data_IF_164999282017
#
_entry.id   IF_164999282017
#
_cell.length_a   1.000
_cell.length_b   1.000
_cell.length_c   1.000
_cell.angle_alpha   90.00
_cell.angle_beta   90.00
_cell.angle_gamma   90.00
#
_symmetry.space_group_name_H-M   'P 1'
#
loop_
_entity.id
_entity.type
_entity.pdbx_description
1 polymer ?
#
# COMPACT_ATOMS: atom_id res chain seq x y z
N UNK A 1 -9.00 11.52 20.37
CA UNK A 1 -9.62 12.13 19.21
C UNK A 1 -11.10 11.43 19.07
N UNK A 2 -12.21 11.86 18.74
CA UNK A 2 -13.43 11.67 19.42
C UNK A 2 -14.20 10.88 18.17
N UNK A 3 -13.56 11.49 16.59
CA UNK A 3 -14.25 10.84 15.25
C UNK A 3 -14.23 9.40 14.92
N UNK A 4 -12.69 8.88 15.36
CA UNK A 4 -12.94 7.21 15.25
C UNK A 4 -14.64 6.64 16.18
N UNK A 5 -14.52 6.97 17.46
CA UNK A 5 -15.49 6.54 18.27
C UNK A 5 -17.10 7.25 18.18
N UNK A 6 -17.19 8.33 17.51
CA UNK A 6 -18.46 8.94 17.08
C UNK A 6 -19.81 7.37 17.29
N UNK A 7 -20.88 7.92 16.88
CA UNK A 7 -22.03 7.07 16.87
C UNK A 7 -21.88 6.66 15.59
N UNK A 8 -21.76 7.67 14.62
CA UNK A 8 -22.13 7.53 13.36
C UNK A 8 -20.84 6.71 12.21
N UNK A 9 -19.59 7.23 12.81
CA UNK A 9 -18.64 6.61 12.48
C UNK A 9 -18.36 5.27 12.82
N UNK A 10 -18.51 4.93 14.02
CA UNK A 10 -18.68 3.83 14.12
C UNK A 10 -19.66 2.53 13.48
N UNK A 11 -21.19 2.82 13.48
CA UNK A 11 -22.19 2.21 13.19
C UNK A 11 -21.72 1.81 10.89
N UNK A 12 -21.33 2.74 10.68
CA UNK A 12 -20.83 2.98 9.38
C UNK A 12 -19.12 2.09 8.53
N UNK A 13 -18.24 1.55 9.97
CA UNK A 13 -16.99 1.71 10.25
C UNK A 13 -16.37 2.48 8.79
N UNK A 14 -16.09 4.16 9.44
CA UNK A 14 -15.66 5.06 8.57
C UNK A 14 -13.91 4.72 8.78
N UNK A 15 -13.69 4.26 9.95
CA UNK A 15 -12.41 4.11 10.27
C UNK A 15 -12.24 2.54 11.11
N UNK A 16 -10.72 1.89 10.03
CA UNK A 16 -10.01 0.59 10.00
C UNK A 16 -8.94 1.01 10.73
N UNK A 17 -8.49 0.15 11.19
CA UNK A 17 -7.31 -0.13 11.60
C UNK A 17 -6.27 -1.22 10.97
N UNK A 18 -5.22 -1.00 10.22
CA UNK A 18 -4.37 -1.73 9.87
C UNK A 18 -3.13 -1.80 10.17
N UNK A 19 -2.45 -2.23 9.98
CA UNK A 19 -0.86 -2.52 10.40
C UNK A 19 -0.59 -1.46 11.72
N UNK A 20 -1.51 -1.37 12.25
CA UNK A 20 -1.22 -0.77 14.12
C UNK A 20 -1.70 0.41 13.65
N UNK A 21 -2.32 0.95 12.55
CA UNK A 21 -2.65 2.42 11.71
C UNK A 21 -4.30 2.39 11.87
N UNK A 22 -4.54 3.55 12.64
CA UNK A 22 -5.83 4.09 12.37
C UNK A 22 -6.16 5.09 11.15
N UNK A 23 -7.00 4.42 10.49
CA UNK A 23 -7.02 5.54 9.38
C UNK A 23 -8.53 5.21 8.82
N UNK A 24 -8.76 5.99 7.45
CA UNK A 24 -10.47 5.88 7.24
C UNK A 24 -10.64 4.64 6.18
N UNK A 25 -11.59 4.19 6.41
CA UNK A 25 -12.02 3.11 5.65
C UNK A 25 -12.12 3.59 3.46
N UNK A 26 -12.12 2.65 2.83
CA UNK A 26 -12.37 3.00 1.34
C UNK A 26 -13.82 3.59 1.35
N UNK A 27 -13.62 5.11 0.20
CA UNK A 27 -14.87 5.90 0.24
C UNK A 27 -14.63 5.90 -1.56
N UNK A 28 -15.61 5.89 -2.27
CA UNK A 28 -17.28 5.66 -1.46
C UNK A 28 -17.51 4.34 -1.25
N UNK A 29 -18.30 3.44 -0.88
CA UNK A 29 -18.80 2.57 -0.71
C UNK A 29 -19.99 1.77 -1.70
N UNK A 30 -19.16 1.08 -2.90
CA UNK A 30 -19.23 0.01 -3.51
C UNK A 30 -20.32 -0.81 -3.74
N UNK A 31 -21.22 -1.38 -3.85
CA UNK A 31 -21.68 -2.23 -3.61
C UNK A 31 -21.14 -3.42 -4.43
N UNK A 32 -21.41 -3.52 -5.93
CA UNK A 32 -21.07 -4.81 -6.24
C UNK A 32 -19.48 -5.18 -6.70
N UNK A 33 -18.80 -4.33 -5.95
CA UNK A 33 -17.05 -4.25 -6.10
C UNK A 33 -16.83 -3.72 -5.05
N UNK A 34 -16.73 -4.19 -3.48
CA UNK A 34 -16.09 -3.42 -2.57
C UNK A 34 -14.58 -3.03 -3.00
N UNK A 35 -14.47 -1.90 -2.07
CA UNK A 35 -12.77 -1.60 -2.06
C UNK A 35 -12.73 -2.22 -1.06
N UNK A 36 -11.08 -2.87 -1.08
CA UNK A 36 -10.10 -3.15 0.20
C UNK A 36 -9.39 -2.39 0.30
N UNK A 37 -8.50 -2.09 1.60
CA UNK A 37 -7.12 -1.64 1.88
C UNK A 37 -6.33 -3.63 1.83
N UNK A 38 -5.30 -3.63 0.72
CA UNK A 38 -4.72 -4.67 0.40
C UNK A 38 -3.67 -4.78 0.85
N UNK A 39 -2.56 -3.78 1.75
CA UNK A 39 -1.21 -3.78 2.24
C UNK A 39 -1.23 -2.65 2.59
N UNK A 40 -0.10 -2.39 3.77
CA UNK A 40 -0.06 -0.88 4.34
C UNK A 40 1.29 -0.35 3.62
N UNK A 41 1.78 0.76 3.99
CA UNK A 41 2.82 1.42 3.70
C UNK A 41 4.00 0.47 3.41
N UNK A 42 4.88 0.62 2.49
CA UNK A 42 6.27 -0.29 2.28
C UNK A 42 7.22 1.18 2.05
N UNK A 43 8.65 0.19 2.40
CA UNK A 43 9.64 0.76 2.06
C UNK A 43 9.85 1.30 0.97
N UNK A 44 10.68 2.52 0.68
CA UNK A 44 11.66 2.96 -0.88
C UNK A 44 12.39 1.45 -1.41
N UNK A 45 11.84 0.72 -2.54
CA UNK A 45 12.42 -0.21 -3.26
C UNK A 45 11.85 -1.56 -3.00
N UNK A 46 10.92 -1.43 -1.99
CA UNK A 46 9.90 -2.85 -1.54
C UNK A 46 9.79 -3.86 -2.96
N UNK A 47 9.38 -3.05 -3.65
CA UNK A 47 8.69 -3.97 -5.09
C UNK A 47 9.32 -3.66 -6.01
N UNK A 48 11.02 -3.24 -6.08
CA UNK A 48 11.76 -2.39 -7.22
C UNK A 48 12.02 -3.38 -8.53
N UNK A 49 12.16 -5.23 -7.90
CA UNK A 49 12.41 -6.31 -8.49
C UNK A 49 11.41 -6.66 -9.39
N UNK A 50 10.23 -7.35 -8.38
CA UNK A 50 8.99 -7.30 -9.07
C UNK A 50 8.60 -6.45 -10.04
N UNK A 51 8.32 -5.28 -10.01
CA UNK A 51 8.05 -4.47 -11.15
C UNK A 51 8.95 -4.54 -12.68
N UNK A 52 10.11 -4.12 -12.10
CA UNK A 52 11.34 -4.55 -12.88
C UNK A 52 11.43 -5.74 -13.91
N UNK A 53 10.88 -6.51 -13.55
CA UNK A 53 11.12 -8.19 -13.63
C UNK A 53 9.78 -8.25 -14.67
N UNK A 54 8.60 -7.35 -14.27
CA UNK A 54 7.39 -7.60 -15.08
C UNK A 54 7.57 -6.53 -15.95
N UNK A 55 8.21 -5.63 -15.85
CA UNK A 55 8.67 -4.59 -17.00
C UNK A 55 9.58 -5.47 -18.22
N UNK A 56 9.99 -6.46 -17.98
CA UNK A 56 11.18 -7.31 -18.86
C UNK A 56 12.14 -6.93 -18.78
N UNK A 57 12.61 -6.48 -17.61
CA UNK A 57 14.54 -6.38 -17.18
C UNK A 57 15.00 -7.81 -17.02
N UNK A 58 16.11 -7.78 -17.35
CA UNK A 58 17.20 -8.99 -16.99
C UNK A 58 17.29 -8.87 -15.31
N UNK A 59 17.61 -10.18 -14.74
CA UNK A 59 18.47 -10.07 -13.32
C UNK A 59 19.75 -9.02 -13.74
N UNK A 60 20.30 -9.30 -14.46
CA UNK A 60 21.35 -8.61 -14.45
C UNK A 60 21.39 -6.96 -14.95
N UNK A 61 20.27 -6.74 -15.91
CA UNK A 61 19.90 -5.51 -15.49
C UNK A 61 19.91 -4.93 -14.70
N UNK A 62 18.71 -5.54 -13.77
CA UNK A 62 18.78 -5.03 -12.36
C UNK A 62 19.28 -4.68 -11.57
N UNK A 63 20.23 -5.96 -11.33
CA UNK A 63 21.45 -5.53 -10.79
C UNK A 63 22.51 -4.62 -10.76
N UNK A 64 22.31 -4.29 -12.17
CA UNK A 64 23.48 -3.13 -12.59
C UNK A 64 23.30 -2.05 -12.31
N UNK A 65 21.45 -1.66 -12.15
CA UNK A 65 20.74 -0.28 -11.55
C UNK A 65 21.08 -0.68 -10.13
N UNK A 66 20.84 -1.73 -9.20
CA UNK A 66 21.45 -1.62 -8.22
C UNK A 66 22.55 -1.52 -7.45
N UNK A 67 23.71 -1.54 -8.62
CA UNK A 67 25.39 -1.13 -8.64
C UNK A 67 25.76 0.68 -8.73
N UNK A 68 24.53 1.07 -9.65
CA UNK A 68 24.75 2.56 -9.97
C UNK A 68 23.87 3.44 -9.31
N UNK A 69 23.07 2.69 -8.65
CA UNK A 69 22.97 3.55 -7.49
C UNK A 69 21.13 4.03 -7.66
N UNK A 70 20.56 3.49 -8.62
CA UNK A 70 19.33 3.84 -9.45
C UNK A 70 18.04 3.31 -8.99
N UNK A 71 18.76 2.36 -8.94
CA UNK A 71 17.59 1.72 -7.77
C UNK A 71 17.94 1.88 -6.11
N UNK A 72 17.24 1.81 -5.36
CA UNK A 72 17.26 1.68 -3.50
C UNK A 72 17.14 0.41 -3.08
N UNK A 73 17.94 0.15 -2.71
CA UNK A 73 17.82 -1.06 -1.88
C UNK A 73 17.00 -1.03 -0.61
N UNK A 74 16.88 -1.84 0.14
CA UNK A 74 15.19 -1.88 1.71
C UNK A 74 16.67 -1.37 2.53
#
# INVERSE_FOLDING_TARGET
NEAVTYPHNQARANYVEIDGVTQTAPAPRFSRTPAAIERGPCAAGADADEILRRAGLSAEEIESYRQSGAIRDE
#
